data_IF_975009497757
#
_entry.id   IF_975009497757
#
_cell.length_a   1.000
_cell.length_b   1.000
_cell.length_c   1.000
_cell.angle_alpha   90.00
_cell.angle_beta   90.00
_cell.angle_gamma   90.00
#
_symmetry.space_group_name_H-M   'P 1'
#
loop_
_entity.id
_entity.type
_entity.pdbx_description
1 polymer ?
#
# COMPACT_ATOMS: atom_id res chain seq x y z
N UNK A 1 -52.16 23.44 -36.35
CA UNK A 1 -51.23 22.36 -37.15
C UNK A 1 -49.87 22.05 -36.46
N UNK A 2 -49.23 21.34 -36.62
CA UNK A 2 -47.90 20.85 -35.42
C UNK A 2 -46.87 21.03 -37.14
N UNK A 3 -46.23 22.25 -36.90
CA UNK A 3 -44.83 21.48 -37.18
C UNK A 3 -44.20 20.72 -37.14
N UNK A 4 -43.32 20.39 -38.57
CA UNK A 4 -42.52 19.53 -38.90
C UNK A 4 -40.84 19.41 -39.16
N UNK A 5 -40.07 18.91 -37.83
CA UNK A 5 -38.36 19.49 -38.52
C UNK A 5 -37.74 18.74 -39.48
N UNK A 6 -36.76 19.28 -40.54
CA UNK A 6 -36.09 18.38 -41.61
C UNK A 6 -35.33 16.73 -41.16
N UNK A 7 -35.96 15.75 -41.47
CA UNK A 7 -34.83 15.00 -41.27
C UNK A 7 -33.44 15.08 -41.80
N UNK A 8 -32.77 14.27 -40.91
CA UNK A 8 -31.58 14.00 -41.45
C UNK A 8 -31.40 12.94 -42.36
N UNK A 9 -30.42 13.41 -43.37
CA UNK A 9 -29.79 12.39 -44.37
C UNK A 9 -29.36 11.30 -43.34
N UNK A 10 -30.17 9.72 -44.06
CA UNK A 10 -28.86 8.64 -43.38
C UNK A 10 -27.68 8.56 -44.53
N UNK A 11 -26.43 8.27 -44.45
CA UNK A 11 -25.64 7.15 -44.69
C UNK A 11 -25.65 6.33 -45.36
N UNK A 12 -25.00 6.49 -46.67
CA UNK A 12 -25.47 5.47 -48.27
C UNK A 12 -24.59 4.13 -47.89
N UNK A 13 -24.99 2.77 -47.34
CA UNK A 13 -24.51 1.60 -46.74
C UNK A 13 -23.73 0.79 -48.30
N UNK A 14 -23.80 1.77 -49.39
CA UNK A 14 -23.08 1.39 -50.71
C UNK A 14 -21.38 1.70 -50.86
N UNK A 15 -20.57 2.65 -49.64
CA UNK A 15 -19.61 2.73 -49.89
C UNK A 15 -18.75 1.39 -48.88
N UNK A 16 -18.16 0.64 -49.98
CA UNK A 16 -17.06 -0.42 -49.49
C UNK A 16 -15.52 0.07 -49.66
N UNK A 17 -14.55 -0.29 -48.73
CA UNK A 17 -13.40 0.70 -48.07
C UNK A 17 -12.29 -0.08 -49.21
N UNK A 18 -11.57 0.35 -48.74
CA UNK A 18 -10.09 0.50 -49.20
C UNK A 18 -9.45 -0.95 -48.20
N UNK A 19 -8.52 -1.85 -48.94
CA UNK A 19 -8.07 -2.53 -48.50
C UNK A 19 -6.40 -2.65 -47.97
N UNK A 20 -6.17 -2.99 -46.80
CA UNK A 20 -4.62 -3.22 -45.83
C UNK A 20 -3.71 -3.46 -46.77
N UNK A 21 -2.85 -3.13 -46.71
CA UNK A 21 -1.70 -3.84 -46.75
C UNK A 21 -0.46 -3.49 -45.37
N UNK A 22 -0.30 -4.44 -44.65
CA UNK A 22 0.70 -4.55 -43.35
C UNK A 22 1.85 -4.01 -44.35
N UNK A 23 2.92 -3.72 -43.78
CA UNK A 23 4.14 -3.79 -43.88
C UNK A 23 5.50 -2.86 -43.24
N UNK A 24 6.43 -3.79 -41.97
CA UNK A 24 7.42 -3.32 -41.33
C UNK A 24 7.36 -2.26 -40.77
N UNK A 25 7.94 -3.00 -39.50
CA UNK A 25 8.62 -2.60 -38.01
C UNK A 25 9.97 -1.79 -38.71
N UNK A 26 10.32 -0.34 -38.06
CA UNK A 26 11.68 -0.20 -38.09
C UNK A 26 11.16 1.36 -37.10
N UNK A 27 11.18 0.95 -35.74
CA UNK A 27 11.24 1.76 -34.86
C UNK A 27 13.16 2.27 -33.99
N UNK A 28 13.33 2.90 -34.72
CA UNK A 28 14.90 3.26 -34.46
C UNK A 28 14.92 3.93 -32.84
N UNK A 29 16.04 2.79 -32.54
CA UNK A 29 16.50 2.78 -31.12
C UNK A 29 17.28 4.15 -30.69
N UNK A 30 16.22 4.61 -29.97
CA UNK A 30 16.64 5.83 -28.91
C UNK A 30 17.38 5.18 -28.08
N UNK A 31 18.45 5.22 -27.75
CA UNK A 31 19.14 4.35 -26.74
C UNK A 31 18.66 5.70 -25.66
N UNK A 32 18.78 4.80 -24.08
CA UNK A 32 18.26 4.77 -23.18
C UNK A 32 20.00 5.12 -22.59
N UNK A 33 19.86 6.79 -21.78
CA UNK A 33 21.38 6.47 -21.35
C UNK A 33 21.69 5.92 -19.78
N UNK A 34 22.57 5.10 -20.11
CA UNK A 34 23.17 4.64 -18.87
C UNK A 34 23.66 4.93 -17.42
N UNK A 35 22.54 5.43 -16.96
CA UNK A 35 22.44 6.13 -15.10
C UNK A 35 21.44 6.14 -14.92
N UNK A 36 22.01 4.50 -14.01
CA UNK A 36 22.03 4.92 -13.02
C UNK A 36 21.74 3.21 -12.31
N UNK A 37 23.13 2.41 -11.79
CA UNK A 37 23.03 0.96 -11.21
C UNK A 37 22.16 1.54 -10.10
N UNK A 38 20.81 0.81 -10.76
CA UNK A 38 20.03 0.28 -8.34
C UNK A 38 21.08 -0.57 -8.15
N UNK A 39 21.39 0.17 -7.06
CA UNK A 39 21.75 -0.32 -5.98
C UNK A 39 20.91 -1.68 -5.76
N UNK A 40 21.28 -2.67 -5.65
CA UNK A 40 20.59 -4.50 -5.49
C UNK A 40 19.43 -3.79 -3.73
N UNK A 41 18.23 -3.60 -3.75
CA UNK A 41 17.82 -3.40 -2.30
C UNK A 41 18.41 -4.03 -1.05
N UNK A 42 18.93 -4.89 -1.42
CA UNK A 42 19.65 -5.91 -0.19
C UNK A 42 20.45 -5.32 0.95
N UNK A 43 21.10 -4.32 -0.07
CA UNK A 43 22.28 -3.41 0.60
C UNK A 43 21.45 -1.88 1.68
N UNK A 44 20.80 -1.98 1.48
CA UNK A 44 19.98 -0.68 2.40
C UNK A 44 19.39 -0.70 3.60
N UNK A 45 19.31 -2.54 4.10
CA UNK A 45 18.55 -3.08 5.45
C UNK A 45 19.55 -3.32 6.52
N UNK A 46 20.79 -2.71 6.53
CA UNK A 46 21.89 -2.59 7.29
C UNK A 46 21.96 -1.46 8.19
N UNK A 47 21.84 -0.62 8.10
CA UNK A 47 22.10 1.14 8.66
C UNK A 47 21.27 1.67 9.74
N UNK A 48 19.95 0.49 10.01
CA UNK A 48 19.13 1.20 11.19
C UNK A 48 18.94 0.17 12.24
N UNK A 49 20.50 0.32 12.97
CA UNK A 49 20.09 -0.35 14.23
C UNK A 49 19.46 0.28 15.26
N UNK A 50 18.91 -0.10 16.09
CA UNK A 50 18.56 0.40 17.16
C UNK A 50 19.65 -0.12 18.13
N UNK A 51 20.64 0.82 18.72
CA UNK A 51 21.34 0.41 20.16
C UNK A 51 19.88 -0.19 21.23
N UNK A 52 20.77 -1.64 21.32
CA UNK A 52 19.56 -2.57 22.93
C UNK A 52 20.92 -2.56 23.59
N UNK A 53 21.06 -1.26 24.60
CA UNK A 53 21.84 -1.32 25.52
C UNK A 53 20.79 -1.84 27.06
N UNK A 54 21.34 -3.69 26.79
CA UNK A 54 20.81 -4.18 28.10
C UNK A 54 21.53 -5.36 28.06
N UNK A 55 22.61 -5.86 29.01
CA UNK A 55 22.82 -6.65 29.77
C UNK A 55 23.10 -8.36 28.93
N UNK A 56 23.86 -8.88 28.28
CA UNK A 56 23.40 -10.43 28.37
C UNK A 56 24.29 -11.10 29.64
N UNK A 57 23.81 -11.82 30.10
CA UNK A 57 24.15 -13.02 31.54
C UNK A 57 24.47 -14.30 30.38
N UNK A 58 25.62 -14.77 31.27
CA UNK A 58 26.83 -15.86 30.63
C UNK A 58 26.49 -17.60 30.09
N UNK A 59 24.62 -17.38 29.88
CA UNK A 59 24.27 -18.58 29.59
C UNK A 59 22.66 -18.11 28.85
N UNK A 60 22.78 -18.31 27.74
CA UNK A 60 20.84 -18.07 27.12
C UNK A 60 21.37 -18.35 25.88
N UNK A 61 20.65 -19.53 25.26
CA UNK A 61 20.27 -19.96 24.08
C UNK A 61 19.13 -18.95 23.48
N UNK A 62 19.37 -18.27 22.96
CA UNK A 62 18.45 -16.96 22.55
C UNK A 62 18.37 -17.23 20.64
N UNK A 63 17.25 -18.17 20.75
CA UNK A 63 16.43 -17.84 19.45
C UNK A 63 15.60 -16.77 20.12
N UNK A 64 15.77 -15.58 19.79
CA UNK A 64 14.39 -14.51 20.13
C UNK A 64 13.69 -14.24 18.84
N UNK A 65 12.57 -14.23 19.19
CA UNK A 65 11.65 -13.97 17.86
C UNK A 65 11.36 -12.92 17.64
N UNK A 66 12.39 -12.07 16.81
CA UNK A 66 12.97 -10.80 16.40
C UNK A 66 11.37 -10.30 15.90
N UNK A 67 10.31 -9.56 16.07
CA UNK A 67 9.25 -9.16 15.17
C UNK A 67 9.61 -7.71 15.09
N UNK A 68 9.66 -7.43 14.00
CA UNK A 68 9.67 -6.03 13.27
C UNK A 68 8.70 -5.65 12.64
N UNK A 69 8.42 -4.21 12.86
CA UNK A 69 7.36 -3.70 12.08
C UNK A 69 8.41 -2.48 11.20
N UNK A 70 8.18 -2.57 9.59
CA UNK A 70 8.54 -1.09 8.89
C UNK A 70 7.65 -1.09 8.02
N UNK A 71 7.58 0.74 8.18
CA UNK A 71 7.39 1.28 6.73
C UNK A 71 7.68 0.71 5.39
N UNK A 72 7.10 0.69 4.64
CA UNK A 72 7.48 0.33 3.26
C UNK A 72 6.59 1.29 2.56
N UNK A 73 7.32 2.20 2.27
CA UNK A 73 6.49 3.77 1.33
C UNK A 73 6.67 3.51 0.08
N UNK A 74 7.02 2.78 -0.40
CA UNK A 74 7.52 2.96 -2.10
C UNK A 74 6.15 1.86 -2.06
N UNK A 75 6.07 0.63 -2.00
CA UNK A 75 4.41 -0.02 -1.95
C UNK A 75 3.58 0.55 -0.64
N UNK A 76 3.24 1.30 -0.27
CA UNK A 76 2.38 2.07 0.33
C UNK A 76 1.34 0.96 1.86
N UNK A 77 2.91 0.56 2.23
CA UNK A 77 1.95 -0.75 3.19
C UNK A 77 3.63 -0.50 4.47
N UNK A 78 2.87 -1.21 5.58
CA UNK A 78 3.25 -1.40 6.76
C UNK A 78 3.96 -3.21 6.64
N UNK A 79 4.99 -3.63 6.91
CA UNK A 79 5.57 -5.10 6.75
C UNK A 79 5.74 -5.43 8.16
N UNK A 80 5.19 -6.21 8.62
CA UNK A 80 5.56 -7.33 9.91
C UNK A 80 6.52 -8.28 9.30
N UNK A 81 7.48 -8.18 10.12
CA UNK A 81 8.85 -9.21 10.09
C UNK A 81 9.04 -10.13 10.68
N UNK A 82 8.74 -11.52 11.17
CA UNK A 82 8.93 -12.57 12.54
C UNK A 82 10.42 -12.89 11.85
N UNK A 83 11.60 -12.97 12.74
CA UNK A 83 13.08 -13.48 12.18
C UNK A 83 13.53 -13.35 10.70
N UNK A 84 12.97 -11.89 10.40
CA UNK A 84 13.40 -11.54 8.91
C UNK A 84 12.79 -12.16 8.05
N UNK A 85 11.73 -12.93 7.88
CA UNK A 85 10.74 -13.40 6.84
C UNK A 85 9.15 -12.42 7.25
N UNK A 86 8.81 -12.07 5.72
CA UNK A 86 7.63 -11.04 5.74
C UNK A 86 6.38 -12.20 6.63
N UNK A 87 6.09 -11.70 7.54
CA UNK A 87 4.93 -12.50 8.06
C UNK A 87 3.61 -11.55 7.63
N UNK A 88 3.40 -10.65 7.29
CA UNK A 88 2.06 -9.79 7.01
C UNK A 88 2.03 -8.70 6.67
N UNK A 89 1.34 -7.61 6.66
CA UNK A 89 1.54 -6.57 5.94
C UNK A 89 -0.21 -5.65 5.69
N UNK A 90 0.26 -4.17 5.96
CA UNK A 90 -0.71 -3.52 6.34
C UNK A 90 -0.89 -2.20 5.24
N UNK A 91 -1.74 -2.19 3.81
CA UNK A 91 -1.93 -1.64 2.92
C UNK A 91 -2.67 -0.46 3.29
N UNK A 92 -1.85 0.81 2.99
CA UNK A 92 -2.48 2.35 2.96
C UNK A 92 -2.80 3.22 1.80
N UNK A 93 -3.03 3.76 1.85
CA UNK A 93 -3.13 5.05 0.95
C UNK A 93 -2.80 6.56 1.55
N UNK A 94 -2.34 7.23 0.67
CA UNK A 94 -2.41 8.98 1.41
C UNK A 94 -3.33 9.56 0.23
N UNK A 95 -4.11 10.14 0.99
CA UNK A 95 -5.29 10.93 0.21
C UNK A 95 -5.30 12.53 1.19
N UNK A 96 -5.14 13.29 0.64
CA UNK A 96 -5.54 14.94 1.18
C UNK A 96 -4.87 15.03 2.87
N UNK A 97 -3.52 14.38 2.64
CA UNK A 97 -3.02 14.61 3.96
C UNK A 97 -3.28 13.30 5.17
N UNK A 98 -4.39 12.26 4.41
CA UNK A 98 -4.62 11.93 5.41
C UNK A 98 -4.19 9.91 4.95
N UNK A 99 -3.88 9.37 6.00
CA UNK A 99 -3.60 7.87 5.93
C UNK A 99 -4.59 6.96 5.76
N UNK A 100 -5.15 6.50 4.52
CA UNK A 100 -6.11 5.22 4.32
C UNK A 100 -5.72 4.20 4.63
N UNK A 101 -5.96 3.39 5.91
CA UNK A 101 -5.50 1.85 6.00
C UNK A 101 -7.02 1.15 4.95
N UNK A 102 -6.81 -0.10 4.00
CA UNK A 102 -7.29 -0.31 2.98
C UNK A 102 -7.44 -1.65 3.52
N UNK A 103 -6.55 -2.37 3.60
CA UNK A 103 -6.44 -3.94 4.26
C UNK A 103 -5.20 -4.35 4.61
N UNK A 104 -5.26 -5.50 5.70
CA UNK A 104 -4.36 -5.61 6.40
C UNK A 104 -4.21 -7.47 6.39
N UNK A 105 -3.25 -7.97 5.78
CA UNK A 105 -2.95 -9.34 5.70
C UNK A 105 -1.60 -9.70 6.75
N UNK A 106 -2.44 -10.95 7.44
CA UNK A 106 -1.39 -11.93 8.23
C UNK A 106 -1.08 -13.25 7.12
N UNK A 107 0.38 -13.45 7.04
CA UNK A 107 0.39 -14.76 6.17
C UNK A 107 -0.20 -16.15 6.72
N UNK A 108 -0.57 -16.44 6.25
CA UNK A 108 -0.98 -17.96 6.87
C UNK A 108 -0.15 -18.54 8.08
N UNK A 109 1.44 -18.92 7.31
CA UNK A 109 2.01 -19.49 7.89
C UNK A 109 2.41 -19.10 9.81
N UNK A 110 2.09 -17.65 9.69
CA UNK A 110 2.13 -17.09 10.71
C UNK A 110 0.71 -16.21 11.64
N UNK A 111 -0.47 -17.13 11.06
CA UNK A 111 -1.69 -17.02 11.98
C UNK A 111 -2.20 -17.55 12.74
N UNK A 112 -2.41 -16.48 13.77
CA UNK A 112 -3.34 -17.37 15.19
C UNK A 112 -2.29 -16.90 16.00
N UNK A 113 -1.05 -16.17 15.85
CA UNK A 113 0.19 -15.64 17.12
C UNK A 113 -0.07 -14.17 16.99
N UNK A 114 -1.08 -13.36 16.32
CA UNK A 114 -1.35 -11.65 16.85
C UNK A 114 -0.04 -10.89 16.47
N UNK A 115 0.07 -10.85 15.45
CA UNK A 115 0.86 -10.29 14.42
C UNK A 115 0.04 -9.85 13.62
N UNK A 116 -1.25 -9.99 13.09
CA UNK A 116 -1.82 -8.64 13.15
C UNK A 116 -2.19 -7.52 13.88
N UNK A 117 -2.48 -7.73 14.94
CA UNK A 117 -2.67 -6.94 16.43
C UNK A 117 -1.41 -6.01 16.28
N UNK A 118 -0.54 -6.70 16.99
CA UNK A 118 0.86 -6.31 16.80
C UNK A 118 0.99 -5.15 15.42
N UNK A 119 0.55 -5.59 14.33
CA UNK A 119 1.42 -4.27 12.96
C UNK A 119 -0.19 -3.64 12.99
N UNK A 120 -1.37 -3.78 13.12
CA UNK A 120 -2.38 -2.59 13.45
C UNK A 120 -1.84 -1.36 14.11
N UNK A 121 -1.74 -1.48 15.66
CA UNK A 121 -1.16 -1.06 16.61
C UNK A 121 0.48 -0.45 15.98
N UNK A 122 1.06 -1.17 15.44
CA UNK A 122 2.35 -0.41 15.11
C UNK A 122 2.18 0.46 13.60
N UNK A 123 1.32 0.31 13.26
CA UNK A 123 1.37 0.99 11.67
C UNK A 123 0.36 2.43 12.47
N UNK A 124 -0.43 1.97 13.13
CA UNK A 124 -1.40 3.31 13.86
C UNK A 124 -0.94 4.27 14.92
N UNK A 125 0.06 3.66 15.71
CA UNK A 125 1.00 4.34 16.55
C UNK A 125 1.85 5.14 15.21
N UNK A 126 2.62 4.80 14.20
CA UNK A 126 3.37 5.44 13.27
C UNK A 126 2.88 6.41 12.65
N UNK A 127 1.33 6.29 12.06
CA UNK A 127 0.38 7.79 11.92
C UNK A 127 -0.09 8.64 12.65
N UNK A 128 -0.26 8.53 13.90
CA UNK A 128 -0.41 9.15 15.18
C UNK A 128 0.92 10.54 15.32
N UNK A 129 1.84 9.74 15.17
CA UNK A 129 3.54 10.16 15.68
C UNK A 129 3.68 11.45 14.52
N UNK A 130 3.38 10.86 13.14
CA UNK A 130 3.40 11.70 12.56
C UNK A 130 2.50 12.96 12.30
N UNK A 131 1.25 12.81 13.49
CA UNK A 131 0.41 13.65 13.48
C UNK A 131 -0.20 13.86 11.98
N UNK A 132 -1.03 12.55 11.74
CA UNK A 132 -1.89 12.44 10.24
C UNK A 132 -3.20 11.68 10.80
N UNK A 133 -4.33 12.15 10.32
CA UNK A 133 -5.38 11.42 10.60
C UNK A 133 -5.73 10.20 9.71
N UNK A 134 -6.21 9.15 10.68
CA UNK A 134 -6.58 7.75 10.28
C UNK A 134 -7.78 7.43 9.47
N UNK A 135 -8.19 7.14 8.22
CA UNK A 135 -9.65 6.67 8.01
C UNK A 135 -9.17 4.48 7.79
N UNK A 136 -9.89 4.15 8.58
CA UNK A 136 -9.84 2.77 8.43
C UNK A 136 -10.99 2.24 7.63
N UNK A 137 -10.60 2.25 6.25
CA UNK A 137 -11.45 1.25 4.98
C UNK A 137 -11.45 0.14 4.92
N UNK A 138 -10.54 -0.50 6.01
CA UNK A 138 -9.93 -1.98 6.57
C UNK A 138 -11.50 -2.54 8.00
N UNK A 139 -12.10 -3.46 7.51
CA UNK A 139 -12.99 -3.79 9.16
C UNK A 139 -11.89 -4.46 9.48
N UNK A 140 -10.98 -5.04 9.79
CA UNK A 140 -10.04 -5.36 11.03
C UNK A 140 -9.42 -3.86 11.19
N UNK A 141 -8.87 -3.18 11.31
CA UNK A 141 -8.66 -1.85 11.39
C UNK A 141 -9.89 -1.28 12.44
N UNK A 142 -10.96 -1.00 11.47
CA UNK A 142 -11.97 -0.41 11.83
C UNK A 142 -12.41 -1.39 13.59
N UNK A 143 -12.44 -2.64 13.86
CA UNK A 143 -12.76 -3.27 14.85
C UNK A 143 -11.74 -2.92 15.50
N UNK A 144 -10.26 -2.92 15.03
CA UNK A 144 -9.20 -2.76 16.44
C UNK A 144 -9.42 -1.18 17.17
N UNK A 145 -9.81 0.00 16.59
CA UNK A 145 -9.67 1.10 16.75
C UNK A 145 -11.24 1.41 17.81
N UNK A 146 -12.26 0.05 17.67
CA UNK A 146 -13.15 0.33 18.73
C UNK A 146 -12.94 -0.27 20.07
N UNK A 147 -11.84 -1.17 19.76
CA UNK A 147 -11.28 -1.78 21.45
C UNK A 147 -9.94 -0.79 21.95
N UNK A 148 -9.59 -0.04 20.93
CA UNK A 148 -8.79 1.23 21.31
C UNK A 148 -8.76 2.39 21.32
N UNK A 149 -9.79 3.16 21.83
CA UNK A 149 -10.40 4.48 22.05
C UNK A 149 -9.09 5.72 22.10
N UNK A 150 -7.97 5.43 22.38
CA UNK A 150 -6.52 6.43 22.72
C UNK A 150 -6.56 6.93 21.13
N UNK A 151 -6.28 6.17 19.79
CA UNK A 151 -6.58 6.67 18.76
C UNK A 151 -7.87 7.63 18.15
N UNK A 152 -8.95 7.55 18.98
CA UNK A 152 -10.27 8.14 18.52
C UNK A 152 -9.90 9.39 18.23
N UNK A 153 -9.30 10.42 18.77
CA UNK A 153 -9.01 11.80 18.55
C UNK A 153 -8.35 11.68 17.07
N UNK A 154 -7.68 11.01 16.16
CA UNK A 154 -7.04 10.80 15.36
C UNK A 154 -8.04 9.83 14.26
N UNK A 155 -9.21 9.33 14.43
CA UNK A 155 -9.76 8.78 13.10
C UNK A 155 -11.05 9.94 12.55
N UNK A 156 -10.88 9.50 11.60
CA UNK A 156 -11.48 10.02 10.49
C UNK A 156 -12.68 9.02 10.14
N UNK A 157 -14.01 8.52 10.17
CA UNK A 157 -14.73 7.99 9.65
C UNK A 157 -15.14 8.04 8.21
N UNK A 158 -14.72 6.96 7.41
CA UNK A 158 -14.77 6.87 5.32
C UNK A 158 -16.20 6.98 5.54
N UNK A 159 -16.35 7.96 5.13
CA UNK A 159 -18.19 8.21 4.18
C UNK A 159 -18.76 9.31 5.34
N UNK A 160 -17.97 10.09 6.28
CA UNK A 160 -18.45 11.41 6.97
C UNK A 160 -17.69 12.82 5.89
N UNK A 161 -18.26 12.55 4.44
CA UNK A 161 -18.51 13.84 3.80
C UNK A 161 -19.38 14.52 3.92
N UNK A 162 -18.83 15.80 4.66
CA UNK A 162 -19.95 16.47 4.68
C UNK A 162 -21.28 16.53 3.72
N UNK A 163 -22.32 16.76 4.43
CA UNK A 163 -24.12 17.91 4.34
C UNK A 163 -23.80 18.62 4.94
#
# INVERSE_FOLDING_TARGET
MPWRPPVRRSPDPRRRPPRTRDAATTVASVGVPAERRAASPARVYAELQPCPRRRVDRGGTVTEDRIVVRRNAEEHRFEIREGGELAGYAVYREEEGRTVFTHTIVLPAFGGRGLGTRLAKAALDAVVEDGGPIVPRCPFIASYLVEHPEYAAHVEQPGATAS
#
